data_IF_270825519639
#
_entry.id   IF_270825519639
#
_cell.length_a   1.000
_cell.length_b   1.000
_cell.length_c   1.000
_cell.angle_alpha   90.00
_cell.angle_beta   90.00
_cell.angle_gamma   90.00
#
_symmetry.space_group_name_H-M   'P 1'
#
loop_
_entity.id
_entity.type
_entity.pdbx_description
1 polymer ?
#
# COMPACT_ATOMS: atom_id res chain seq x y z
N UNK A 1 73.86 28.81 -36.05
CA UNK A 1 73.90 29.66 -34.88
C UNK A 1 72.12 29.78 -35.59
N UNK A 2 72.10 30.59 -36.66
CA UNK A 2 70.63 30.85 -36.51
C UNK A 2 69.61 29.65 -37.39
N UNK A 3 70.29 28.39 -38.09
CA UNK A 3 69.58 27.33 -38.36
C UNK A 3 69.62 26.86 -36.85
N UNK A 4 70.33 26.50 -36.16
CA UNK A 4 69.85 25.87 -34.85
C UNK A 4 68.91 26.30 -33.76
N UNK A 5 68.66 27.62 -33.57
CA UNK A 5 67.97 28.60 -33.71
C UNK A 5 66.13 27.93 -34.17
N UNK A 6 65.86 27.78 -35.50
CA UNK A 6 64.58 27.48 -36.10
C UNK A 6 64.73 26.03 -35.90
N UNK A 7 65.28 25.63 -35.94
CA UNK A 7 64.80 23.61 -35.92
C UNK A 7 64.64 23.68 -34.19
N UNK A 8 65.03 23.96 -33.08
CA UNK A 8 64.74 24.16 -31.80
C UNK A 8 63.27 24.80 -31.68
N UNK A 9 62.85 26.05 -32.69
CA UNK A 9 61.71 26.25 -32.34
C UNK A 9 60.61 25.74 -32.85
N UNK A 10 61.47 24.91 -34.17
CA UNK A 10 59.84 24.27 -35.21
C UNK A 10 60.06 22.89 -33.99
N UNK A 11 60.77 22.71 -33.39
CA UNK A 11 60.61 21.16 -32.45
C UNK A 11 59.66 21.80 -31.36
N UNK A 12 60.00 22.99 -30.02
CA UNK A 12 59.30 23.08 -29.29
C UNK A 12 58.07 23.45 -29.98
N UNK A 13 57.30 24.39 -31.38
CA UNK A 13 56.12 24.20 -31.46
C UNK A 13 55.50 23.34 -32.03
N UNK A 14 56.05 22.43 -32.16
CA UNK A 14 55.27 20.82 -32.62
C UNK A 14 55.30 20.16 -31.63
N UNK A 15 55.66 19.99 -30.46
CA UNK A 15 55.13 19.11 -29.26
C UNK A 15 54.34 20.31 -28.47
N UNK A 16 54.40 21.16 -28.37
CA UNK A 16 53.30 22.18 -27.86
C UNK A 16 52.34 22.06 -28.38
N UNK A 17 51.97 21.91 -29.71
CA UNK A 17 50.79 21.74 -30.52
C UNK A 17 50.40 19.70 -30.32
N UNK A 18 51.30 18.93 -30.31
CA UNK A 18 50.89 17.85 -30.28
C UNK A 18 50.12 17.57 -28.15
N UNK A 19 50.57 18.59 -27.61
CA UNK A 19 50.33 18.97 -25.49
C UNK A 19 49.09 19.14 -25.65
N UNK A 20 48.65 20.10 -26.86
CA UNK A 20 47.30 20.97 -26.50
C UNK A 20 45.94 20.11 -27.14
N UNK A 21 46.40 18.88 -28.08
CA UNK A 21 45.70 18.01 -29.03
C UNK A 21 45.81 17.07 -27.99
N UNK A 22 46.63 16.48 -27.93
CA UNK A 22 46.08 15.14 -26.48
C UNK A 22 45.21 16.22 -24.91
N UNK A 23 45.12 17.45 -24.47
CA UNK A 23 44.45 18.19 -23.94
C UNK A 23 43.67 17.32 -23.86
N UNK A 24 43.08 18.39 -25.65
CA UNK A 24 41.67 18.58 -26.14
C UNK A 24 41.21 17.13 -26.50
N UNK A 25 41.94 15.72 -26.65
CA UNK A 25 41.42 14.70 -26.70
C UNK A 25 40.64 14.48 -25.24
N UNK A 26 41.66 14.41 -24.14
CA UNK A 26 41.27 14.23 -22.92
C UNK A 26 40.23 14.85 -22.24
N UNK A 27 40.10 16.27 -22.55
CA UNK A 27 38.33 17.31 -22.47
C UNK A 27 37.24 16.75 -23.29
N UNK A 28 37.36 16.04 -24.29
CA UNK A 28 36.71 15.87 -25.43
C UNK A 28 35.76 14.89 -25.24
N UNK A 29 36.67 13.28 -24.46
CA UNK A 29 36.38 12.47 -24.11
C UNK A 29 35.71 11.98 -22.40
N UNK A 30 36.17 13.06 -21.73
CA UNK A 30 35.59 13.40 -20.33
C UNK A 30 34.28 14.21 -20.45
N UNK A 31 33.92 14.78 -21.29
CA UNK A 31 32.89 15.87 -21.59
C UNK A 31 31.48 14.60 -22.31
N UNK A 32 32.31 13.59 -22.92
CA UNK A 32 31.66 12.66 -23.59
C UNK A 32 30.89 11.53 -22.49
N UNK A 33 31.73 11.18 -21.65
CA UNK A 33 31.70 10.32 -20.85
C UNK A 33 30.60 10.66 -19.82
N UNK A 34 30.42 11.72 -19.54
CA UNK A 34 29.97 12.64 -18.55
C UNK A 34 28.20 13.11 -19.04
N UNK A 35 28.19 13.54 -20.24
CA UNK A 35 26.71 13.20 -20.87
C UNK A 35 26.20 11.84 -21.29
N UNK A 36 26.87 10.97 -21.57
CA UNK A 36 26.47 9.92 -21.26
C UNK A 36 26.23 9.13 -19.96
N UNK A 37 26.70 9.34 -18.93
CA UNK A 37 26.28 9.22 -17.69
C UNK A 37 25.35 9.95 -17.11
N UNK A 38 24.95 11.40 -17.67
CA UNK A 38 24.00 11.77 -17.23
C UNK A 38 22.22 11.35 -18.12
N UNK A 39 22.51 11.41 -19.20
CA UNK A 39 21.79 10.89 -20.02
C UNK A 39 20.92 9.61 -19.42
N UNK A 40 22.26 8.42 -18.75
CA UNK A 40 21.77 7.17 -18.53
C UNK A 40 20.88 7.58 -17.05
N UNK A 41 21.68 8.49 -16.25
CA UNK A 41 20.80 8.75 -15.04
C UNK A 41 19.40 9.27 -15.31
N UNK A 42 19.14 10.30 -16.22
CA UNK A 42 17.97 10.54 -16.19
C UNK A 42 16.79 9.73 -16.95
N UNK A 43 17.31 8.53 -17.84
CA UNK A 43 16.46 7.57 -18.19
C UNK A 43 16.09 6.78 -16.99
N UNK A 44 17.03 6.26 -16.25
CA UNK A 44 16.78 5.68 -15.18
C UNK A 44 15.44 6.18 -14.04
N UNK A 45 15.85 7.65 -14.17
CA UNK A 45 15.22 8.58 -12.86
C UNK A 45 13.89 8.57 -13.71
N UNK A 46 13.72 8.69 -15.48
CA UNK A 46 12.11 8.88 -15.66
C UNK A 46 11.80 7.80 -15.66
N UNK A 47 12.03 6.39 -15.73
CA UNK A 47 11.92 4.76 -15.55
C UNK A 47 10.95 4.69 -14.40
N UNK A 48 12.06 4.78 -13.51
CA UNK A 48 11.35 5.07 -12.10
C UNK A 48 10.45 5.48 -11.67
N UNK A 49 10.59 6.94 -11.89
CA UNK A 49 8.95 7.78 -11.78
C UNK A 49 7.79 7.23 -12.90
N UNK A 50 8.09 6.67 -13.92
CA UNK A 50 6.77 6.34 -14.90
C UNK A 50 6.47 5.02 -14.17
N UNK A 51 7.17 4.12 -13.47
CA UNK A 51 6.95 2.94 -12.58
C UNK A 51 6.11 3.02 -11.44
N UNK A 52 6.50 4.36 -10.27
CA UNK A 52 6.13 4.84 -9.74
C UNK A 52 4.52 5.40 -10.30
N UNK A 53 4.11 6.25 -10.86
CA UNK A 53 3.11 6.77 -11.65
C UNK A 53 2.23 5.40 -12.24
N UNK A 54 2.45 4.47 -12.64
CA UNK A 54 2.07 2.97 -12.86
C UNK A 54 1.19 2.51 -11.50
N UNK A 55 2.09 1.84 -10.84
CA UNK A 55 1.61 1.73 -9.59
C UNK A 55 0.59 3.09 -8.94
N UNK A 56 0.41 3.68 -8.89
CA UNK A 56 -0.41 5.08 -8.59
C UNK A 56 -1.60 5.06 -9.00
N UNK A 57 -1.84 4.60 -10.49
CA UNK A 57 -2.99 4.56 -11.19
C UNK A 57 -3.35 3.21 -11.09
N UNK A 58 -2.59 1.88 -11.15
CA UNK A 58 -3.14 0.77 -10.50
C UNK A 58 -3.77 0.74 -9.39
N UNK A 59 -3.51 1.27 -8.23
CA UNK A 59 -3.98 1.53 -6.86
C UNK A 59 -5.25 2.06 -6.78
N UNK A 60 -5.23 3.15 -7.79
CA UNK A 60 -5.97 4.68 -7.42
C UNK A 60 -7.63 3.47 -8.39
N UNK A 61 -7.16 3.14 -9.66
CA UNK A 61 -8.16 2.15 -10.34
C UNK A 61 -8.88 0.81 -9.66
N UNK A 62 -8.32 0.34 -9.08
CA UNK A 62 -8.37 -0.94 -8.39
C UNK A 62 -9.19 -0.66 -7.24
N UNK A 63 -9.17 0.58 -6.39
CA UNK A 63 -10.15 0.95 -4.97
C UNK A 63 -11.23 1.93 -5.58
N UNK A 64 -10.72 2.67 -6.92
CA UNK A 64 -12.44 3.37 -7.45
C UNK A 64 -13.44 1.89 -8.04
N UNK A 65 -12.75 0.81 -8.45
CA UNK A 65 -13.23 -0.46 -8.89
C UNK A 65 -13.98 -1.23 -7.59
N UNK A 66 -13.17 -1.33 -6.94
CA UNK A 66 -13.77 -1.94 -5.60
C UNK A 66 -14.93 -1.46 -4.94
N UNK A 67 -14.47 0.34 -4.66
CA UNK A 67 -15.65 1.51 -4.43
C UNK A 67 -17.22 1.11 -5.55
N UNK A 68 -16.90 1.07 -6.17
CA UNK A 68 -18.09 0.77 -7.34
C UNK A 68 -18.77 -0.40 -6.89
N UNK A 69 -18.12 -1.56 -7.03
CA UNK A 69 -18.80 -2.95 -6.68
C UNK A 69 -19.21 -2.96 -5.20
N UNK A 70 -18.71 -2.13 -4.57
CA UNK A 70 -19.22 -2.33 -2.87
C UNK A 70 -20.99 -1.23 -3.20
N UNK A 71 -20.89 0.24 -3.78
CA UNK A 71 -22.16 0.26 -4.30
C UNK A 71 -23.35 -0.41 -4.82
N UNK A 72 -22.88 -0.95 -5.89
CA UNK A 72 -23.39 -1.97 -6.74
C UNK A 72 -24.02 -2.91 -5.93
N UNK A 73 -23.32 -3.59 -5.15
CA UNK A 73 -23.73 -4.54 -4.31
C UNK A 73 -24.79 -4.37 -3.19
N UNK A 74 -24.63 -2.81 -2.63
CA UNK A 74 -25.52 -2.49 -1.77
C UNK A 74 -26.63 -1.97 -2.21
N UNK A 75 -26.69 -1.30 -3.35
CA UNK A 75 -27.87 -0.79 -3.68
C UNK A 75 -28.77 -1.78 -4.41
N UNK A 76 -28.51 -2.58 -5.25
CA UNK A 76 -29.25 -3.69 -6.26
C UNK A 76 -29.17 -4.31 -5.23
N UNK A 77 -28.63 -5.45 -4.69
CA UNK A 77 -28.55 -6.49 -4.16
C UNK A 77 -29.82 -6.15 -2.34
N UNK A 78 -29.32 -4.84 -1.80
CA UNK A 78 -29.77 -4.69 -0.45
C UNK A 78 -31.65 -4.41 -0.82
N UNK A 79 -31.28 -3.58 -2.13
CA UNK A 79 -33.12 -2.88 -2.95
C UNK A 79 -33.92 -4.12 -2.60
N UNK A 80 -33.50 -5.40 -3.95
CA UNK A 80 -33.73 -6.45 -4.34
C UNK A 80 -34.73 -7.24 -2.59
N UNK A 81 -33.49 -7.12 -1.86
CA UNK A 81 -33.69 -8.61 -0.56
C UNK A 81 -34.97 -7.54 0.29
N UNK A 82 -34.82 -6.18 0.37
CA UNK A 82 -35.59 -5.52 1.07
C UNK A 82 -37.12 -5.59 0.45
N UNK A 83 -37.00 -5.72 -0.46
CA UNK A 83 -38.63 -5.76 -1.72
C UNK A 83 -39.31 -6.75 -0.99
N UNK A 84 -38.09 -8.03 -1.23
CA UNK A 84 -38.77 -9.38 -1.61
C UNK A 84 -39.28 -9.49 0.17
N UNK A 85 -38.22 -9.08 1.07
CA UNK A 85 -39.31 -9.47 2.33
C UNK A 85 -40.19 -9.01 2.74
N UNK A 86 -40.46 -7.25 2.30
CA UNK A 86 -41.66 -6.83 2.25
C UNK A 86 -42.91 -7.41 1.51
N UNK A 87 -42.29 -8.09 0.34
CA UNK A 87 -43.94 -8.13 -0.15
C UNK A 87 -44.02 -9.77 0.61
N UNK A 88 -42.91 -10.63 1.13
CA UNK A 88 -43.41 -11.51 2.00
C UNK A 88 -44.07 -11.24 2.93
N UNK A 89 -43.64 -10.53 3.63
CA UNK A 89 -44.44 -10.38 4.92
C UNK A 89 -45.58 -9.38 4.46
N UNK A 90 -46.38 -8.74 3.81
CA UNK A 90 -47.51 -8.31 3.29
C UNK A 90 -48.32 -9.99 2.69
N UNK A 91 -48.05 -10.83 2.28
CA UNK A 91 -48.61 -12.36 1.91
C UNK A 91 -48.58 -13.21 3.10
N UNK A 92 -48.24 -12.79 3.96
CA UNK A 92 -48.38 -13.32 5.43
C UNK A 92 -49.76 -13.07 6.33
N UNK A 93 -50.68 -14.29 5.97
CA UNK A 93 -52.02 -13.82 6.72
C UNK A 93 -51.96 -14.80 7.47
N UNK A 94 -51.24 -16.14 7.65
CA UNK A 94 -51.50 -17.06 8.75
C UNK A 94 -49.99 -17.53 9.01
N UNK A 95 -49.48 -17.86 10.30
CA UNK A 95 -48.80 -18.46 11.34
C UNK A 95 -47.69 -20.06 10.29
N UNK A 96 -47.64 -19.72 8.98
CA UNK A 96 -46.99 -20.54 8.67
C UNK A 96 -45.32 -20.48 8.90
N UNK A 97 -44.70 -21.44 8.91
CA UNK A 97 -43.30 -22.00 9.60
C UNK A 97 -42.47 -21.57 8.24
N UNK A 98 -42.86 -22.05 7.11
CA UNK A 98 -42.10 -22.02 5.78
C UNK A 98 -42.28 -20.77 5.62
N UNK A 99 -43.02 -19.61 5.57
CA UNK A 99 -42.70 -18.18 5.47
C UNK A 99 -41.61 -17.69 6.63
N UNK A 100 -41.56 -18.08 7.50
CA UNK A 100 -40.38 -17.22 8.07
C UNK A 100 -39.14 -17.99 8.41
N UNK A 101 -39.02 -19.27 7.47
CA UNK A 101 -37.83 -19.55 7.17
C UNK A 101 -36.99 -18.76 6.48
N UNK A 102 -38.48 -18.80 5.02
CA UNK A 102 -37.91 -18.11 3.96
C UNK A 102 -37.64 -16.40 4.49
N UNK A 103 -38.63 -15.96 5.30
CA UNK A 103 -37.71 -14.18 6.12
C UNK A 103 -36.45 -14.46 6.49
N UNK A 104 -36.14 -15.48 7.38
CA UNK A 104 -34.81 -15.77 7.78
C UNK A 104 -33.83 -16.13 7.13
N UNK A 105 -33.52 -16.68 5.95
CA UNK A 105 -33.19 -17.08 4.77
C UNK A 105 -32.67 -15.43 3.96
N UNK A 106 -33.73 -14.44 4.07
CA UNK A 106 -33.83 -13.43 3.44
C UNK A 106 -32.61 -12.34 4.18
N UNK A 107 -33.20 -12.35 5.05
CA UNK A 107 -32.51 -11.08 6.57
C UNK A 107 -31.15 -12.10 6.28
N UNK A 108 -30.57 -13.60 6.57
CA UNK A 108 -29.06 -13.82 6.68
C UNK A 108 -28.49 -13.50 5.00
N UNK A 109 -29.00 -13.47 3.64
CA UNK A 109 -28.93 -12.88 2.60
C UNK A 109 -28.68 -11.62 2.65
N UNK A 110 -29.35 -10.40 2.95
CA UNK A 110 -28.87 -9.72 3.50
C UNK A 110 -27.69 -8.65 3.96
N UNK A 111 -27.54 -9.98 5.32
CA UNK A 111 -26.43 -9.81 5.67
C UNK A 111 -25.06 -10.03 5.39
N UNK A 112 -25.19 -11.06 4.58
CA UNK A 112 -24.32 -11.71 3.51
C UNK A 112 -23.66 -10.52 2.54
N UNK A 113 -24.64 -10.10 2.01
CA UNK A 113 -24.34 -9.25 1.09
C UNK A 113 -23.68 -7.59 1.45
N UNK A 114 -24.57 -7.08 2.88
CA UNK A 114 -23.68 -5.76 3.19
C UNK A 114 -22.20 -6.55 3.75
N UNK A 115 -22.11 -7.09 4.50
CA UNK A 115 -20.62 -7.85 4.77
C UNK A 115 -19.97 -8.36 3.51
N UNK A 116 -20.26 -8.78 2.45
CA UNK A 116 -19.07 -8.61 1.28
C UNK A 116 -18.94 -7.25 0.77
N UNK A 117 -19.71 -6.02 0.39
CA UNK A 117 -19.80 -4.34 0.29
C UNK A 117 -18.71 -4.15 1.17
N UNK A 118 -18.88 -4.10 2.37
CA UNK A 118 -17.93 -3.77 3.40
C UNK A 118 -16.46 -4.14 3.09
N UNK A 119 -16.18 -5.73 2.88
CA UNK A 119 -14.86 -6.65 2.25
C UNK A 119 -14.39 -5.82 1.20
N UNK A 120 -15.18 -5.29 0.33
CA UNK A 120 -14.96 -5.04 -0.78
C UNK A 120 -14.20 -3.67 -0.58
N UNK A 121 -15.18 -2.72 -0.17
CA UNK A 121 -14.60 -1.58 0.24
C UNK A 121 -15.23 -0.96 1.73
N UNK A 122 -14.87 -0.28 2.91
CA UNK A 122 -15.19 0.40 3.58
C UNK A 122 -16.11 1.61 3.52
N UNK A 123 -17.17 1.30 3.45
CA UNK A 123 -18.17 2.33 3.23
C UNK A 123 -18.44 3.28 4.30
N UNK A 124 -18.09 2.80 5.44
CA UNK A 124 -18.29 3.35 6.95
C UNK A 124 -16.86 4.43 7.19
N UNK A 125 -15.55 3.94 6.13
CA UNK A 125 -14.84 5.07 6.50
C UNK A 125 -14.87 6.45 6.07
N UNK A 126 -15.68 6.70 5.12
CA UNK A 126 -15.95 8.24 4.61
C UNK A 126 -16.89 8.58 5.97
N UNK A 127 -17.63 7.95 6.54
CA UNK A 127 -18.67 8.81 7.20
C UNK A 127 -17.86 8.93 9.25
N UNK A 128 -17.47 7.79 9.27
CA UNK A 128 -17.19 7.85 10.86
C UNK A 128 -15.72 7.46 11.05
N UNK A 129 -14.71 7.39 10.11
CA UNK A 129 -13.27 7.21 10.05
C UNK A 129 -12.05 6.17 10.05
N UNK A 130 -11.37 6.47 10.63
CA UNK A 130 -10.15 5.34 10.48
C UNK A 130 -10.22 4.14 11.22
N UNK A 131 -10.36 4.92 12.95
CA UNK A 131 -10.47 4.02 14.01
C UNK A 131 -11.95 3.50 14.16
N UNK A 132 -13.15 3.84 13.45
CA UNK A 132 -14.26 2.90 14.18
C UNK A 132 -14.16 1.67 12.99
N UNK A 133 -13.44 2.47 11.67
CA UNK A 133 -13.49 0.98 11.13
C UNK A 133 -12.62 -0.34 10.93
N UNK A 134 -11.74 0.27 11.74
CA UNK A 134 -10.57 -0.59 12.51
C UNK A 134 -11.35 -1.06 13.16
N UNK A 135 -12.10 -0.65 14.87
CA UNK A 135 -12.86 -1.22 15.62
C UNK A 135 -13.58 -2.35 15.39
N UNK A 136 -14.49 -2.06 14.10
CA UNK A 136 -15.29 -2.94 13.73
C UNK A 136 -14.85 -4.23 13.08
N UNK A 137 -13.31 -4.30 12.34
CA UNK A 137 -13.01 -5.18 11.74
C UNK A 137 -12.29 -6.04 12.49
N UNK A 138 -11.68 -5.16 13.68
CA UNK A 138 -10.97 -5.88 14.92
C UNK A 138 -12.25 -6.87 16.22
N UNK A 139 -13.78 -6.21 16.17
CA UNK A 139 -14.13 -6.95 16.69
C UNK A 139 -14.83 -8.26 16.30
N UNK A 140 -15.24 -7.97 14.76
CA UNK A 140 -15.11 -9.19 14.18
C UNK A 140 -13.86 -10.74 14.23
N UNK A 141 -12.79 -9.95 14.25
CA UNK A 141 -11.63 -11.21 14.33
C UNK A 141 -11.80 -11.82 15.96
N UNK A 142 -12.04 -10.82 16.85
CA UNK A 142 -12.02 -11.12 18.08
C UNK A 142 -12.97 -11.98 18.14
N UNK A 143 -14.38 -12.14 17.66
CA UNK A 143 -15.63 -12.84 17.85
C UNK A 143 -15.05 -14.18 16.98
N UNK A 144 -14.26 -14.42 16.41
CA UNK A 144 -13.89 -15.51 15.52
C UNK A 144 -12.70 -16.20 16.71
N UNK A 145 -12.06 -15.63 17.55
CA UNK A 145 -11.27 -16.17 18.61
C UNK A 145 -10.09 -15.77 18.68
N UNK A 146 -9.68 -14.58 17.75
CA UNK A 146 -8.50 -14.11 17.56
C UNK A 146 -7.95 -13.31 18.68
N UNK A 147 -6.62 -13.37 19.28
CA UNK A 147 -5.96 -12.36 20.69
C UNK A 147 -5.63 -11.41 20.13
N UNK A 148 -6.28 -10.27 20.06
CA UNK A 148 -5.96 -8.78 19.14
C UNK A 148 -5.78 -8.22 20.27
N UNK A 149 -4.82 -7.11 20.40
CA UNK A 149 -4.60 -6.46 21.16
C UNK A 149 -4.13 -4.95 20.08
N UNK A 150 -5.18 -4.35 20.41
CA UNK A 150 -5.73 -2.72 19.63
C UNK A 150 -5.76 -1.42 19.95
N UNK A 151 -4.81 -0.28 19.71
CA UNK A 151 -5.05 1.20 20.39
C UNK A 151 -4.56 1.82 19.33
N UNK A 152 -5.37 3.01 19.41
CA UNK A 152 -5.58 3.96 18.42
C UNK A 152 -5.52 5.11 19.36
N UNK A 153 -3.81 5.97 18.90
CA UNK A 153 -3.89 7.11 19.46
C UNK A 153 -3.38 8.08 18.62
N UNK A 154 -4.37 9.07 17.34
CA UNK A 154 -4.24 9.62 16.57
C UNK A 154 -4.77 11.28 17.61
N UNK A 155 -4.52 12.57 16.88
CA UNK A 155 -4.98 13.75 17.44
C UNK A 155 -6.53 13.63 16.51
N UNK A 156 -6.89 14.76 17.22
CA UNK A 156 -8.55 15.06 16.53
C UNK A 156 -8.66 15.37 14.83
N UNK A 157 -7.59 15.40 14.18
CA UNK A 157 -7.47 15.70 12.49
C UNK A 157 -7.94 14.56 11.80
N UNK A 158 -8.88 15.06 10.77
CA UNK A 158 -9.11 13.85 9.79
C UNK A 158 -8.06 13.95 9.31
N UNK A 159 -7.84 12.32 9.02
CA UNK A 159 -6.90 11.85 8.28
C UNK A 159 -7.53 12.12 6.54
N UNK A 160 -6.64 12.31 5.69
CA UNK A 160 -6.94 12.30 4.38
C UNK A 160 -7.01 10.84 3.82
N UNK A 161 -8.53 10.65 2.67
CA UNK A 161 -8.98 9.62 2.30
C UNK A 161 -8.23 8.49 2.00
N UNK A 162 -7.10 8.88 1.45
CA UNK A 162 -6.30 8.00 0.51
C UNK A 162 -5.48 7.12 2.26
N UNK A 163 -4.50 8.03 2.89
CA UNK A 163 -4.07 7.64 3.72
C UNK A 163 -5.27 7.08 4.70
N UNK A 164 -6.29 7.12 4.87
CA UNK A 164 -7.46 6.56 5.56
C UNK A 164 -7.37 4.92 5.19
N UNK A 165 -7.59 4.44 3.75
CA UNK A 165 -7.75 3.65 3.20
C UNK A 165 -6.75 2.78 2.82
N UNK A 166 -5.40 2.95 2.90
CA UNK A 166 -3.90 2.53 2.79
C UNK A 166 -3.84 1.91 4.25
N UNK A 167 -4.18 3.02 5.36
CA UNK A 167 -3.60 2.37 6.50
C UNK A 167 -4.46 1.24 6.74
N UNK A 168 -6.49 1.66 6.40
CA UNK A 168 -6.87 0.25 6.67
C UNK A 168 -6.55 -0.79 5.45
N UNK A 169 -6.26 -1.00 4.72
CA UNK A 169 -5.77 -1.82 3.96
C UNK A 169 -4.45 -2.41 4.18
N UNK A 170 -3.51 -1.78 4.82
CA UNK A 170 -2.78 -2.69 5.05
C UNK A 170 -2.97 -3.36 6.49
N UNK A 171 -3.26 -2.89 7.71
CA UNK A 171 -3.73 -3.37 8.58
C UNK A 171 -4.47 -4.92 8.46
N UNK A 172 -5.50 -4.53 7.10
CA UNK A 172 -6.72 -5.79 6.80
C UNK A 172 -5.77 -7.04 6.10
N UNK A 173 -4.61 -6.81 5.82
CA UNK A 173 -3.68 -7.75 5.01
C UNK A 173 -2.72 -8.15 5.78
N UNK A 174 -2.22 -7.08 7.33
CA UNK A 174 -1.36 -8.07 7.86
C UNK A 174 -1.97 -8.86 8.92
N UNK A 175 -3.65 -8.70 9.09
CA UNK A 175 -4.29 -9.20 10.24
C UNK A 175 -4.48 -10.65 9.29
N UNK A 176 -5.48 -10.48 8.24
CA UNK A 176 -5.42 -11.73 7.15
C UNK A 176 -4.39 -12.69 7.07
N UNK A 177 -2.86 -12.06 6.89
CA UNK A 177 -2.08 -12.95 6.35
C UNK A 177 -1.76 -13.74 8.17
N UNK A 178 -1.77 -12.86 9.55
CA UNK A 178 -1.62 -13.68 10.53
C UNK A 178 -2.95 -15.03 10.84
N UNK A 179 -4.41 -14.41 10.96
CA UNK A 179 -5.17 -15.22 11.24
C UNK A 179 -5.42 -16.73 9.91
N UNK A 180 -4.66 -16.24 8.55
CA UNK A 180 -4.66 -17.27 8.20
C UNK A 180 -2.90 -18.48 8.38
N UNK A 181 -2.11 -17.89 8.67
CA UNK A 181 -0.75 -18.65 8.49
C UNK A 181 -0.01 -18.47 10.22
N UNK A 182 -0.19 -17.13 10.61
CA UNK A 182 0.86 -17.26 11.64
C UNK A 182 0.59 -18.02 12.90
N UNK A 183 -0.78 -19.02 13.38
CA UNK A 183 -1.29 -19.32 14.55
C UNK A 183 -0.67 -18.65 15.97
N UNK A 184 -1.65 -17.74 15.45
CA UNK A 184 -0.60 -16.29 16.81
C UNK A 184 -1.26 -16.71 17.68
N UNK A 185 -0.96 -16.82 18.98
CA UNK A 185 -1.28 -16.48 20.69
C UNK A 185 -1.73 -15.29 20.74
N UNK A 186 -0.81 -14.30 20.31
CA UNK A 186 -1.18 -12.79 20.24
C UNK A 186 -0.83 -11.56 18.89
N UNK A 187 -1.58 -10.95 19.12
CA UNK A 187 -1.73 -9.73 17.82
C UNK A 187 -1.60 -8.48 18.39
N UNK A 188 -0.52 -7.40 17.96
CA UNK A 188 -0.71 -6.36 18.76
C UNK A 188 -0.65 -5.11 18.02
N UNK A 189 -1.65 -4.11 17.11
CA UNK A 189 -1.96 -3.49 16.69
C UNK A 189 -1.61 -2.06 17.48
N UNK A 190 -0.96 -0.90 16.96
CA UNK A 190 -0.68 0.32 17.33
C UNK A 190 -0.69 1.30 16.39
N UNK A 191 -1.74 2.44 16.89
CA UNK A 191 -1.57 3.54 15.47
C UNK A 191 -1.65 4.17 16.16
N UNK A 192 -0.59 5.53 15.91
CA UNK A 192 -0.34 6.22 16.68
C UNK A 192 0.03 7.81 15.68
N UNK A 193 -0.24 9.29 16.45
CA UNK A 193 0.20 10.35 15.45
C UNK A 193 1.36 10.86 16.20
N UNK A 194 2.64 10.89 15.84
CA UNK A 194 3.68 11.06 15.99
C UNK A 194 4.67 11.86 15.06
N UNK A 195 5.39 13.41 15.47
CA UNK A 195 6.31 14.17 15.12
C UNK A 195 5.15 14.53 13.01
N UNK A 196 3.83 14.55 13.19
CA UNK A 196 3.47 14.69 12.07
C UNK A 196 3.17 13.73 10.87
N UNK A 197 3.32 12.11 11.70
CA UNK A 197 2.80 11.07 10.59
C UNK A 197 2.63 10.08 11.66
N UNK A 198 1.60 9.07 10.92
CA UNK A 198 1.22 8.14 11.48
C UNK A 198 1.84 7.08 11.26
N UNK A 199 2.37 6.54 12.97
CA UNK A 199 2.93 5.56 12.93
C UNK A 199 1.84 4.32 13.29
N UNK A 200 2.18 3.08 12.44
CA UNK A 200 2.04 1.85 12.66
C UNK A 200 2.33 0.56 13.17
N UNK A 201 2.43 0.35 14.24
CA UNK A 201 3.21 -1.12 14.76
C UNK A 201 2.06 -2.28 14.77
N UNK A 202 2.39 -3.08 14.18
CA UNK A 202 2.30 -4.51 13.99
C UNK A 202 2.64 -5.70 14.46
N UNK A 203 2.35 -6.47 15.40
CA UNK A 203 3.25 -7.59 16.14
C UNK A 203 2.93 -9.04 16.17
N UNK A 204 2.85 -9.93 15.69
CA UNK A 204 2.30 -10.97 15.82
C UNK A 204 3.43 -11.90 16.20
N UNK A 205 3.09 -13.39 17.67
CA UNK A 205 4.00 -13.90 18.10
C UNK A 205 3.98 -15.88 17.54
N UNK A 206 3.12 -15.51 16.48
CA UNK A 206 2.94 -16.51 15.34
C UNK A 206 4.42 -17.78 15.16
N UNK A 207 4.15 -18.37 13.93
CA UNK A 207 5.25 -19.12 13.44
C UNK A 207 6.47 -18.93 12.64
N UNK A 208 6.40 -17.24 12.43
CA UNK A 208 6.39 -16.61 11.64
C UNK A 208 7.01 -17.22 10.12
N UNK A 209 7.62 -16.03 9.54
CA UNK A 209 8.11 -17.05 8.25
C UNK A 209 9.56 -16.11 7.29
N UNK A 210 10.20 -17.10 6.75
CA UNK A 210 11.34 -16.19 6.25
C UNK A 210 10.85 -15.45 5.02
N UNK A 211 11.64 -14.04 5.20
CA UNK A 211 11.39 -13.10 4.43
C UNK A 211 12.51 -12.98 3.26
N UNK A 212 13.36 -13.66 3.19
CA UNK A 212 14.36 -14.10 2.34
C UNK A 212 13.96 -14.59 1.22
N UNK A 213 12.84 -15.24 0.86
CA UNK A 213 12.28 -16.23 -0.17
C UNK A 213 12.47 -15.30 -1.77
N UNK A 214 12.74 -15.50 -2.41
CA UNK A 214 12.93 -14.61 -4.02
C UNK A 214 11.68 -14.22 -4.26
N UNK A 215 10.46 -14.62 -4.00
CA UNK A 215 9.79 -14.72 -4.32
C UNK A 215 8.55 -13.71 -2.95
N UNK A 216 8.08 -12.72 -2.65
CA UNK A 216 7.17 -11.95 -1.81
C UNK A 216 6.06 -12.16 -2.14
N UNK A 217 5.29 -13.44 -1.16
CA UNK A 217 3.68 -13.17 -1.63
C UNK A 217 2.71 -12.23 -2.04
N UNK A 218 1.86 -12.29 -2.90
CA UNK A 218 1.11 -10.74 -3.24
C UNK A 218 0.77 -9.97 -2.57
N UNK A 219 0.13 -10.53 -1.03
CA UNK A 219 0.46 -9.79 0.10
C UNK A 219 0.88 -8.57 0.56
N UNK A 220 2.36 -9.12 0.44
CA UNK A 220 3.24 -8.02 0.81
C UNK A 220 3.73 -7.42 -0.19
N UNK A 221 4.01 -7.34 -1.43
CA UNK A 221 3.93 -6.65 -2.65
C UNK A 221 2.67 -5.48 -2.39
N UNK A 222 1.39 -6.16 -2.39
CA UNK A 222 0.25 -4.78 -1.98
C UNK A 222 0.76 -3.89 -0.80
N UNK A 223 1.37 -4.27 0.32
CA UNK A 223 1.78 -3.72 1.42
C UNK A 223 2.58 -2.23 0.82
N UNK A 224 4.00 -3.23 -0.21
CA UNK A 224 5.10 -2.58 -0.36
C UNK A 224 4.35 -1.21 -1.25
N UNK A 225 2.97 -1.49 -2.08
CA UNK A 225 2.80 -0.61 -3.53
C UNK A 225 1.72 0.43 -2.50
N UNK A 226 1.15 -0.24 -1.49
CA UNK A 226 0.37 1.04 -0.48
C UNK A 226 1.34 1.87 0.09
N UNK A 227 2.50 1.75 0.70
CA UNK A 227 3.44 2.28 1.45
C UNK A 227 4.31 3.05 0.48
N UNK A 228 4.19 2.54 -0.43
CA UNK A 228 4.99 3.88 -1.63
C UNK A 228 3.51 4.58 -2.16
N UNK A 229 2.49 4.52 -2.23
CA UNK A 229 1.47 5.54 -2.34
C UNK A 229 1.05 6.46 -1.39
N UNK A 230 1.39 6.35 -0.47
CA UNK A 230 1.30 7.37 0.91
C UNK A 230 2.67 7.67 1.13
N UNK A 231 3.49 8.22 0.32
CA UNK A 231 5.22 8.45 0.89
C UNK A 231 5.51 7.65 2.50
N UNK A 232 5.15 6.76 2.45
CA UNK A 232 5.26 5.92 3.77
C UNK A 232 6.93 4.94 4.02
N UNK A 233 7.66 4.71 5.13
CA UNK A 233 8.83 4.19 5.19
C UNK A 233 8.49 3.29 6.02
N UNK A 234 8.55 2.10 6.06
CA UNK A 234 8.30 0.82 6.49
C UNK A 234 9.26 -0.37 6.85
N UNK A 235 9.29 -1.20 8.00
CA UNK A 235 10.23 -2.27 7.92
C UNK A 235 9.63 -3.29 8.62
N UNK A 236 9.83 -4.29 8.17
CA UNK A 236 9.31 -5.61 7.92
C UNK A 236 10.00 -6.99 9.05
N UNK A 237 10.01 -7.70 9.80
CA UNK A 237 11.04 -8.41 10.39
C UNK A 237 10.51 -9.85 10.98
N UNK A 238 10.44 -10.93 10.42
CA UNK A 238 10.48 -12.31 10.39
C UNK A 238 11.54 -13.48 10.67
N UNK A 239 10.91 -14.08 11.48
CA UNK A 239 12.18 -15.50 11.41
C UNK A 239 11.23 -16.83 12.39
N UNK A 240 11.74 -18.07 11.35
CA UNK A 240 10.82 -19.01 11.92
C UNK A 240 10.84 -19.16 13.99
N UNK A 241 9.24 -19.46 13.94
CA UNK A 241 9.19 -19.33 15.17
C UNK A 241 9.78 -18.12 16.23
N UNK A 242 9.67 -17.19 15.76
CA UNK A 242 9.58 -15.78 16.44
C UNK A 242 8.61 -14.62 15.84
N UNK A 243 7.43 -14.89 15.24
CA UNK A 243 6.88 -14.26 14.62
C UNK A 243 6.91 -13.08 13.87
N UNK A 244 5.82 -11.94 13.85
CA UNK A 244 6.18 -11.15 12.20
C UNK A 244 5.96 -9.69 12.90
N UNK A 245 6.99 -8.91 12.57
CA UNK A 245 6.62 -7.59 13.17
C UNK A 245 6.73 -6.37 11.54
N UNK A 246 5.79 -5.24 11.58
CA UNK A 246 5.68 -4.66 10.83
C UNK A 246 5.57 -3.26 11.30
N UNK A 247 6.67 -2.06 11.18
CA UNK A 247 6.61 -1.31 11.74
C UNK A 247 6.72 0.34 10.27
N UNK A 248 6.14 1.09 10.56
CA UNK A 248 5.54 2.05 9.23
C UNK A 248 5.56 3.28 9.69
N UNK A 249 5.89 4.63 9.14
CA UNK A 249 5.68 5.93 9.24
C UNK A 249 5.29 6.07 7.91
N UNK A 250 4.23 7.13 8.44
CA UNK A 250 3.34 7.56 7.15
C UNK A 250 3.49 9.08 7.35
N UNK A 251 3.59 10.20 6.51
CA UNK A 251 3.63 11.34 6.42
C UNK A 251 2.19 11.99 6.50
N UNK A 252 1.51 12.67 7.52
CA UNK A 252 0.20 13.56 7.43
C UNK A 252 -0.11 14.58 6.25
N UNK A 253 0.78 15.15 5.80
CA UNK A 253 1.37 16.24 4.59
C UNK A 253 2.67 15.10 3.98
N UNK A 254 2.63 15.05 2.61
CA UNK A 254 3.74 14.27 2.02
C UNK A 254 4.26 15.92 1.52
N UNK A 255 5.37 16.57 1.72
CA UNK A 255 5.80 17.59 1.01
C UNK A 255 5.54 16.77 -0.55
N UNK A 256 5.04 18.24 -1.41
CA UNK A 256 4.94 17.16 -2.80
C UNK A 256 6.46 18.15 -3.46
#
# INVERSE_FOLDING_TARGET
MEQDISINLLFFSGTAILFLFTIFIILMVTKQKQRHLRIKMNAEQAEKQHRENLLYSVIQATETERERIARDLHDEMGSILSLTSLKLKSLHTTKDNSVEEVLHLLSEAQRNARELSNQTYPTPLHLFGLEHVLNIMIERAVAVGAPIHFSYETGTGKLSKELSLSVYRIVQELLSNSLKYARASSINILIKEQNGAIALDYTDNGVGTDLNFSTPGFGFNNIRSRMLFVHGTFEMASSAGKGFSFRASIPLNPEI
#
